data_IF_011719367473
#
_entry.id   IF_011719367473
#
_cell.length_a   1.000
_cell.length_b   1.000
_cell.length_c   1.000
_cell.angle_alpha   90.00
_cell.angle_beta   90.00
_cell.angle_gamma   90.00
#
_symmetry.space_group_name_H-M   'P 1'
#
loop_
_entity.id
_entity.type
_entity.pdbx_description
1 polymer ?
#
# COMPACT_ATOMS: atom_id res chain seq x y z
N UNK A 1 -32.52 7.03 39.16
CA UNK A 1 -32.51 7.72 37.65
C UNK A 1 -31.06 6.50 37.20
N UNK A 2 -31.12 5.93 36.31
CA UNK A 2 -30.16 4.84 35.95
C UNK A 2 -29.74 6.10 34.74
N UNK A 3 -28.43 6.20 34.42
CA UNK A 3 -28.02 6.57 33.05
C UNK A 3 -27.58 5.48 32.56
N UNK A 4 -28.22 4.80 31.53
CA UNK A 4 -27.58 3.75 30.43
C UNK A 4 -26.57 4.60 29.45
N UNK A 5 -25.34 4.49 29.74
CA UNK A 5 -23.95 5.39 28.80
C UNK A 5 -24.21 3.83 27.60
N UNK A 6 -25.40 4.44 26.36
CA UNK A 6 -24.78 3.09 24.98
C UNK A 6 -23.74 3.93 24.56
N UNK A 7 -22.26 3.13 24.99
CA UNK A 7 -20.98 3.64 24.34
C UNK A 7 -21.27 2.78 22.38
N UNK A 8 -21.26 3.72 21.70
CA UNK A 8 -21.38 3.12 20.17
C UNK A 8 -19.85 2.49 20.15
N UNK A 9 -19.47 1.42 20.44
CA UNK A 9 -18.62 1.02 19.82
C UNK A 9 -18.38 0.98 18.24
N UNK A 10 -17.78 2.00 17.74
CA UNK A 10 -16.87 2.44 16.64
C UNK A 10 -16.89 0.66 16.06
N UNK A 11 -17.12 -0.01 15.58
CA UNK A 11 -16.47 -1.24 14.87
C UNK A 11 -15.35 -0.40 13.44
N UNK A 12 -13.81 -0.96 14.10
CA UNK A 12 -13.19 -0.63 13.77
C UNK A 12 -13.31 -1.90 12.00
N UNK A 13 -13.64 -1.43 11.29
CA UNK A 13 -13.68 -2.12 9.81
C UNK A 13 -12.29 -2.64 9.75
N UNK A 14 -12.14 -3.87 9.59
CA UNK A 14 -10.70 -4.55 9.38
C UNK A 14 -11.21 -4.81 8.07
N UNK A 15 -10.53 -4.61 6.92
CA UNK A 15 -10.28 -4.75 5.57
C UNK A 15 -9.83 -6.33 5.32
N UNK A 16 -10.33 -7.04 4.86
CA UNK A 16 -9.75 -8.40 4.47
C UNK A 16 -8.42 -8.33 3.70
N UNK A 17 -7.38 -9.08 3.94
CA UNK A 17 -6.47 -9.70 3.40
C UNK A 17 -6.46 -10.55 2.62
N UNK A 18 -6.10 -10.90 1.76
CA UNK A 18 -5.52 -11.81 0.67
C UNK A 18 -5.34 -13.31 2.02
N UNK A 19 -5.37 -14.47 1.29
CA UNK A 19 -5.29 -15.65 2.04
C UNK A 19 -4.29 -15.80 2.55
N UNK A 20 -2.82 -15.80 1.73
CA UNK A 20 -0.97 -16.22 1.48
C UNK A 20 -0.74 -14.89 0.38
N UNK A 21 0.40 -14.67 1.00
CA UNK A 21 1.32 -13.88 -0.04
C UNK A 21 2.73 -14.99 -0.03
N UNK A 22 3.40 -15.41 -1.01
CA UNK A 22 4.54 -15.75 -1.24
C UNK A 22 5.81 -15.17 -1.38
N UNK A 23 6.75 -14.89 -0.43
CA UNK A 23 7.18 -13.51 -0.55
C UNK A 23 8.07 -13.39 -1.11
N UNK A 24 8.79 -14.64 -1.78
CA UNK A 24 9.95 -14.76 -2.86
C UNK A 24 9.43 -13.93 -4.21
N UNK A 25 8.06 -14.51 -4.24
CA UNK A 25 7.31 -13.99 -5.72
C UNK A 25 6.94 -12.33 -5.31
N UNK A 26 6.72 -11.81 -4.33
CA UNK A 26 6.41 -10.75 -4.07
C UNK A 26 7.65 -9.68 -4.31
N UNK A 27 8.52 -10.10 -4.05
CA UNK A 27 10.14 -9.25 -3.98
C UNK A 27 10.30 -8.51 -5.50
N UNK A 28 10.92 -7.64 -5.83
CA UNK A 28 11.35 -6.87 -6.88
C UNK A 28 10.60 -5.57 -6.92
N UNK A 29 10.52 -4.88 -8.38
CA UNK A 29 10.22 -3.62 -8.16
C UNK A 29 8.16 -4.24 -8.58
N UNK A 30 7.78 -2.88 -8.08
CA UNK A 30 6.32 -2.72 -8.05
C UNK A 30 6.13 -1.35 -8.73
N UNK A 31 5.57 -0.80 -9.78
CA UNK A 31 5.07 0.97 -10.03
C UNK A 31 4.10 1.05 -9.66
N UNK A 32 4.05 2.33 -8.66
CA UNK A 32 2.93 2.91 -8.00
C UNK A 32 2.04 3.34 -8.78
N UNK A 33 0.88 2.91 -9.30
CA UNK A 33 0.04 3.44 -10.94
C UNK A 33 -1.22 4.74 -10.17
N UNK A 34 -1.36 4.32 -8.75
CA UNK A 34 -2.25 4.70 -8.19
C UNK A 34 -2.61 4.65 -6.55
N UNK A 35 -2.65 5.68 -5.95
CA UNK A 35 -2.59 6.21 -4.16
C UNK A 35 -3.63 7.15 -3.68
N UNK A 36 -3.67 6.76 -2.49
CA UNK A 36 -4.11 7.84 -1.56
C UNK A 36 -2.92 8.25 -0.56
N UNK A 37 -2.53 9.07 -0.90
CA UNK A 37 -0.68 9.72 -0.51
C UNK A 37 -0.88 9.89 0.93
N UNK A 38 0.35 9.44 1.19
CA UNK A 38 0.91 9.79 2.66
C UNK A 38 1.65 11.34 2.74
N UNK A 39 2.16 12.10 3.61
CA UNK A 39 2.41 13.47 3.32
C UNK A 39 3.48 13.65 2.56
N UNK A 40 4.48 12.70 2.14
CA UNK A 40 5.51 12.34 1.74
C UNK A 40 6.04 12.22 0.62
N UNK A 41 4.23 11.63 -0.04
CA UNK A 41 4.57 11.07 -1.07
C UNK A 41 3.45 11.90 -2.00
N UNK A 42 2.83 13.31 -1.51
CA UNK A 42 1.55 13.69 -2.06
C UNK A 42 1.88 14.45 -3.41
N UNK A 43 3.08 14.64 -3.72
CA UNK A 43 3.19 15.13 -5.23
C UNK A 43 4.10 13.88 -6.15
N UNK A 44 3.71 12.48 -6.05
CA UNK A 44 4.85 11.39 -6.75
C UNK A 44 4.94 11.61 -7.87
N UNK A 45 5.56 11.66 -8.90
CA UNK A 45 5.60 10.55 -10.37
C UNK A 45 6.78 9.82 -10.54
N UNK A 46 6.95 9.25 -11.29
CA UNK A 46 7.47 8.17 -11.49
C UNK A 46 7.84 6.83 -10.31
N UNK A 47 6.55 6.61 -9.37
CA UNK A 47 6.60 6.26 -8.28
C UNK A 47 7.09 4.73 -8.03
N UNK A 48 8.11 4.28 -7.63
CA UNK A 48 8.36 2.49 -7.76
C UNK A 48 9.36 2.33 -6.37
N UNK A 49 8.39 1.46 -5.77
CA UNK A 49 8.75 0.52 -4.85
C UNK A 49 9.17 -1.07 -5.26
N UNK A 50 10.51 -0.79 -4.37
CA UNK A 50 11.38 -2.00 -4.85
C UNK A 50 11.86 -2.95 -2.88
N UNK A 51 11.07 -4.24 -2.99
CA UNK A 51 11.59 -4.89 -2.35
C UNK A 51 12.36 -6.16 -2.00
N UNK A 52 13.12 -6.15 -1.18
CA UNK A 52 14.68 -7.30 -0.86
C UNK A 52 14.07 -8.04 0.36
N UNK A 53 14.06 -9.43 0.36
CA UNK A 53 14.19 -10.48 1.71
C UNK A 53 15.60 -10.02 2.24
N UNK A 54 16.03 -9.25 3.16
CA UNK A 54 17.40 -10.16 4.22
C UNK A 54 17.21 -11.18 4.22
N UNK A 55 18.34 -11.60 4.93
CA UNK A 55 18.69 -12.54 6.13
C UNK A 55 18.08 -12.75 6.97
N UNK A 56 18.07 -11.55 7.93
CA UNK A 56 16.99 -11.93 9.03
C UNK A 56 15.71 -12.00 8.84
N UNK A 57 14.86 -11.95 7.89
CA UNK A 57 13.70 -12.18 7.27
C UNK A 57 12.91 -11.08 7.30
N UNK A 58 13.57 -9.90 7.57
CA UNK A 58 12.84 -8.13 7.31
C UNK A 58 13.10 -8.06 5.44
N UNK A 59 12.26 -7.14 5.51
CA UNK A 59 11.97 -6.93 3.91
C UNK A 59 12.58 -5.36 4.03
N UNK A 60 13.74 -5.24 3.06
CA UNK A 60 13.96 -3.69 2.86
C UNK A 60 13.04 -3.39 1.69
N UNK A 61 12.93 -2.11 1.85
CA UNK A 61 11.94 -1.46 0.69
C UNK A 61 12.79 -0.02 0.51
N UNK A 62 12.96 0.32 -0.67
CA UNK A 62 13.24 0.80 -1.57
C UNK A 62 11.89 2.11 -2.58
N UNK A 63 11.85 3.51 -1.52
CA UNK A 63 10.86 3.93 -2.70
C UNK A 63 10.99 5.03 -3.00
N UNK A 64 11.44 5.13 -4.34
CA UNK A 64 11.78 6.46 -5.34
C UNK A 64 10.82 6.51 -6.12
N UNK A 65 10.61 8.09 -5.86
CA UNK A 65 10.04 9.04 -7.27
C UNK A 65 10.16 10.07 -7.03
N UNK A 66 10.06 10.75 -8.37
CA UNK A 66 9.92 12.21 -8.97
C UNK A 66 8.89 13.06 -8.28
N UNK A 67 9.47 13.87 -7.70
CA UNK A 67 8.97 15.13 -6.92
C UNK A 67 8.29 16.26 -7.79
N UNK A 68 7.21 16.08 -7.51
CA UNK A 68 6.29 17.58 -8.52
C UNK A 68 6.15 17.75 -10.04
N UNK A 69 6.98 16.75 -10.41
CA UNK A 69 6.84 16.35 -12.31
C UNK A 69 7.61 15.37 -12.56
N UNK A 70 7.13 14.61 -13.91
CA UNK A 70 8.19 13.39 -14.06
C UNK A 70 9.81 13.86 -14.28
N UNK A 71 9.97 15.10 -14.79
CA UNK A 71 12.00 15.55 -14.51
C UNK A 71 11.76 16.12 -13.33
N UNK A 72 11.06 16.11 -12.25
CA UNK A 72 11.49 16.64 -10.94
C UNK A 72 12.24 15.52 -9.95
N UNK A 73 13.21 16.59 -8.98
CA UNK A 73 14.50 15.81 -8.61
C UNK A 73 13.44 14.54 -7.58
N UNK A 74 14.37 13.50 -7.94
CA UNK A 74 14.52 12.09 -7.35
C UNK A 74 14.46 12.47 -5.74
N UNK A 75 13.55 11.50 -5.09
CA UNK A 75 13.71 11.17 -3.40
C UNK A 75 13.35 10.01 -3.26
N UNK A 76 14.24 9.15 -2.84
CA UNK A 76 14.39 8.10 -2.06
C UNK A 76 13.92 7.77 -0.85
N UNK A 77 13.33 6.78 -0.46
CA UNK A 77 13.36 6.77 1.38
C UNK A 77 13.10 5.12 1.24
N UNK A 78 14.08 4.67 2.61
CA UNK A 78 14.43 3.06 2.99
C UNK A 78 13.41 2.42 3.84
N UNK A 79 12.34 2.23 3.70
CA UNK A 79 11.98 2.03 4.44
C UNK A 79 11.82 0.26 5.12
N UNK A 80 11.53 -0.45 6.78
CA UNK A 80 11.79 -1.53 6.88
C UNK A 80 10.66 -2.42 6.95
N UNK A 81 10.33 -3.57 5.87
CA UNK A 81 8.94 -4.20 6.63
C UNK A 81 9.28 -5.09 7.46
N UNK A 82 8.43 -5.70 8.44
CA UNK A 82 8.56 -7.09 9.36
C UNK A 82 7.07 -7.85 9.05
N UNK A 83 7.04 -8.68 8.37
CA UNK A 83 6.03 -9.75 8.34
C UNK A 83 5.78 -9.88 9.42
N UNK A 84 4.27 -10.12 10.30
CA UNK A 84 3.36 -10.07 11.40
C UNK A 84 3.84 -11.75 11.39
N UNK A 85 3.86 -12.71 12.15
CA UNK A 85 3.36 -13.75 12.42
C UNK A 85 2.39 -14.39 12.41
N UNK A 86 1.57 -15.35 11.75
CA UNK A 86 0.24 -15.83 12.04
C UNK A 86 -0.61 -15.40 10.66
N UNK A 87 -0.56 -13.87 10.10
CA UNK A 87 -0.90 -13.81 8.69
C UNK A 87 -0.84 -14.42 7.34
N UNK A 88 -0.11 -15.12 7.34
CA UNK A 88 0.29 -15.98 6.55
C UNK A 88 1.05 -15.05 5.34
N UNK A 89 1.64 -14.23 6.00
CA UNK A 89 2.78 -13.12 5.22
C UNK A 89 1.72 -11.60 4.27
N UNK A 90 0.56 -11.66 4.90
CA UNK A 90 -0.62 -11.18 4.17
C UNK A 90 -0.56 -9.28 5.15
N UNK A 91 0.18 -9.57 6.24
CA UNK A 91 0.14 -7.97 6.78
C UNK A 91 1.49 -8.12 7.56
N UNK A 92 1.83 -6.47 7.09
CA UNK A 92 3.40 -6.25 7.57
C UNK A 92 3.39 -4.68 8.87
N UNK A 93 4.78 -4.54 9.15
CA UNK A 93 4.58 -3.77 10.08
C UNK A 93 5.70 -2.91 9.00
N UNK A 94 5.30 -1.84 8.73
CA UNK A 94 6.49 -0.64 7.40
C UNK A 94 6.65 0.39 8.29
N UNK A 95 8.24 -0.12 8.78
CA UNK A 95 8.95 0.83 9.30
C UNK A 95 9.56 2.33 9.00
N UNK A 96 8.85 3.66 8.76
CA UNK A 96 9.91 4.86 8.04
C UNK A 96 11.06 5.27 9.13
N UNK A 97 10.47 5.43 10.43
CA UNK A 97 11.06 6.20 11.47
C UNK A 97 11.29 5.16 12.86
N UNK A 98 12.46 4.45 13.15
CA UNK A 98 12.35 3.66 14.59
C UNK A 98 11.54 4.30 15.73
N UNK A 99 10.38 4.15 16.51
CA UNK A 99 10.59 2.29 16.46
C UNK A 99 9.22 2.25 15.85
N UNK A 100 8.44 3.29 15.16
CA UNK A 100 7.33 3.30 14.73
C UNK A 100 6.39 2.97 13.35
N UNK A 101 5.68 1.25 13.53
CA UNK A 101 5.80 0.53 12.53
C UNK A 101 4.28 0.47 12.00
N UNK A 102 4.15 1.50 10.24
CA UNK A 102 2.68 1.29 10.40
C UNK A 102 2.31 -0.02 9.38
N UNK A 103 0.82 0.05 9.90
CA UNK A 103 0.18 -1.41 8.86
C UNK A 103 0.19 -1.67 7.61
N UNK A 104 0.56 -2.25 6.78
CA UNK A 104 0.68 -2.48 5.81
C UNK A 104 0.40 -3.97 5.66
N UNK A 105 -0.90 -4.09 4.69
CA UNK A 105 -1.78 -5.46 4.40
C UNK A 105 -2.06 -5.32 3.06
N UNK A 106 -1.71 -6.33 2.71
CA UNK A 106 -1.50 -7.00 0.98
C UNK A 106 -3.26 -7.23 0.89
N UNK A 107 -3.84 -6.14 0.28
CA UNK A 107 -5.60 -6.45 0.00
C UNK A 107 -6.05 -7.27 -0.92
N UNK A 108 -4.98 -6.84 -2.33
CA UNK A 108 -5.62 -7.74 -3.70
C UNK A 108 -3.95 -8.22 -4.20
N UNK A 109 -4.11 -9.38 -5.07
CA UNK A 109 -2.90 -10.24 -4.96
C UNK A 109 -3.51 -10.85 -6.51
N UNK A 110 -3.08 -10.07 -7.58
CA UNK A 110 -3.51 -11.21 -8.85
C UNK A 110 -2.36 -13.05 -8.39
N UNK A 111 -3.13 -14.05 -9.30
CA UNK A 111 -2.74 -15.32 -8.88
C UNK A 111 -1.16 -15.53 -10.08
N UNK A 112 -0.80 -14.33 -10.62
CA UNK A 112 0.71 -13.92 -11.50
C UNK A 112 1.57 -13.40 -10.68
N UNK A 113 1.37 -12.29 -9.48
CA UNK A 113 2.07 -11.33 -8.77
C UNK A 113 2.34 -10.07 -9.65
N UNK A 114 1.72 -9.40 -10.61
CA UNK A 114 1.50 -8.80 -11.37
C UNK A 114 0.92 -7.38 -11.04
N UNK A 115 -0.29 -7.54 -10.64
CA UNK A 115 -0.86 -6.20 -9.59
C UNK A 115 -1.63 -6.49 -7.96
N UNK A 116 -1.25 -5.55 -7.34
CA UNK A 116 -1.08 -5.72 -5.74
C UNK A 116 -2.07 -4.38 -5.45
N UNK A 117 -2.80 -4.39 -4.26
CA UNK A 117 -3.28 -3.29 -3.55
C UNK A 117 -2.75 -3.43 -1.82
N UNK A 118 -1.96 -2.56 -1.77
CA UNK A 118 -1.93 -2.34 -0.10
C UNK A 118 -2.87 -1.50 0.35
N UNK A 119 -3.29 -1.66 1.69
CA UNK A 119 -4.11 -0.90 2.57
C UNK A 119 -3.91 -0.61 3.75
N UNK A 120 -4.77 0.09 4.65
CA UNK A 120 -4.87 0.06 5.97
C UNK A 120 -6.07 0.29 6.63
N UNK A 121 -6.07 -0.46 7.74
CA UNK A 121 -7.73 -0.52 8.16
C UNK A 121 -8.21 1.53 8.93
N UNK A 122 -7.37 2.39 9.13
CA UNK A 122 -7.45 3.18 9.24
C UNK A 122 -7.95 4.13 7.82
N UNK A 123 -7.97 3.38 6.66
CA UNK A 123 -8.74 3.87 5.19
C UNK A 123 -8.13 5.54 5.35
N UNK A 124 -6.55 5.94 5.64
CA UNK A 124 -5.72 6.84 5.40
C UNK A 124 -4.61 7.07 4.35
N UNK A 125 -4.10 5.26 4.02
CA UNK A 125 -3.17 5.65 3.11
C UNK A 125 -3.41 4.08 2.00
N UNK A 126 -3.41 4.02 0.31
CA UNK A 126 -3.39 3.31 -0.25
C UNK A 126 -3.06 2.89 -1.36
N UNK A 127 -2.32 1.61 -1.88
CA UNK A 127 -1.58 1.99 -2.87
C UNK A 127 -2.06 0.92 -3.93
N UNK A 128 -1.93 1.45 -5.27
CA UNK A 128 -2.28 0.16 -6.54
C UNK A 128 -0.84 0.15 -7.23
N UNK A 129 -0.13 -1.03 -7.51
CA UNK A 129 0.47 -1.36 -7.66
C UNK A 129 0.81 -2.22 -8.47
N UNK A 130 1.93 -2.42 -9.78
CA UNK A 130 1.61 -2.91 -10.87
C UNK A 130 3.51 -3.54 -11.30
N UNK A 131 3.42 -4.58 -11.75
CA UNK A 131 4.63 -4.96 -12.60
C UNK A 131 4.93 -3.63 -13.73
N UNK A 132 3.73 -3.40 -14.11
CA UNK A 132 3.77 -2.78 -15.50
C UNK A 132 3.95 -1.40 -15.17
N UNK A 133 4.63 -0.26 -15.86
CA UNK A 133 4.24 1.01 -15.71
C UNK A 133 2.72 1.84 -16.37
N UNK A 134 2.02 0.67 -16.82
CA UNK A 134 0.59 1.10 -16.94
C UNK A 134 -0.60 -0.32 -16.96
N UNK A 135 -1.57 -0.01 -16.68
CA UNK A 135 -2.95 -0.27 -16.82
C UNK A 135 -3.53 0.14 -17.76
N UNK A 136 -4.21 -1.70 -18.78
CA UNK A 136 -5.41 -0.89 -19.31
C UNK A 136 -6.67 -0.24 -18.53
N UNK A 137 -7.48 0.83 -19.17
CA UNK A 137 -8.04 1.70 -18.26
C UNK A 137 -9.23 1.55 -17.68
N UNK A 138 -10.00 0.73 -18.40
CA UNK A 138 -11.17 -0.83 -17.35
C UNK A 138 -10.41 -1.34 -16.27
N UNK A 139 -9.12 -1.70 -16.25
CA UNK A 139 -8.44 -2.40 -14.96
C UNK A 139 -8.30 -1.17 -14.07
N UNK A 140 -8.03 0.07 -14.22
CA UNK A 140 -7.64 1.16 -13.38
C UNK A 140 -9.42 1.62 -12.52
N UNK A 141 -9.82 1.79 -13.45
CA UNK A 141 -11.39 1.81 -12.35
C UNK A 141 -11.87 0.30 -12.06
N UNK A 142 -11.66 -0.64 -12.24
CA UNK A 142 -12.29 -1.30 -11.04
C UNK A 142 -11.51 -1.23 -9.92
N UNK A 143 -10.22 -1.07 -10.34
CA UNK A 143 -9.58 -1.24 -9.28
C UNK A 143 -9.75 0.01 -8.08
N UNK A 144 -10.11 1.08 -8.77
CA UNK A 144 -10.58 2.58 -8.37
C UNK A 144 -11.66 2.13 -7.19
N UNK A 145 -12.86 2.05 -7.94
CA UNK A 145 -13.62 1.11 -7.49
C UNK A 145 -14.03 0.07 -6.03
N UNK A 146 -12.64 -0.73 -6.56
CA UNK A 146 -12.41 -1.52 -5.29
C UNK A 146 -12.22 -0.95 -3.93
N UNK A 147 -11.20 -0.11 -4.20
CA UNK A 147 -10.24 0.97 -2.81
C UNK A 147 -11.93 1.67 -2.28
N UNK A 148 -12.34 2.45 -3.23
CA UNK A 148 -13.90 3.26 -2.63
C UNK A 148 -14.33 1.86 -2.01
N UNK A 149 -15.16 0.42 -2.51
CA UNK A 149 -15.86 -0.23 -1.67
C UNK A 149 -15.01 -0.93 -0.58
N UNK A 150 -13.56 -0.82 -0.26
CA UNK A 150 -13.22 -0.94 0.89
C UNK A 150 -13.80 0.25 1.87
N UNK A 151 -14.00 1.57 1.68
CA UNK A 151 -14.63 2.24 3.01
C UNK A 151 -13.47 3.41 2.43
N UNK A 152 -12.96 3.38 1.56
CA UNK A 152 -11.95 4.21 0.93
C UNK A 152 -12.90 6.07 0.73
N UNK A 153 -12.53 7.10 1.58
CA UNK A 153 -12.75 8.38 0.41
C UNK A 153 -11.65 8.66 -0.73
N UNK A 154 -12.28 8.79 -1.90
CA UNK A 154 -11.87 9.24 -3.19
C UNK A 154 -11.24 10.51 -3.32
N UNK A 155 -11.64 11.54 -2.30
CA UNK A 155 -10.76 12.65 -2.42
C UNK A 155 -9.64 13.37 -2.57
N UNK A 156 -8.39 12.59 -2.60
CA UNK A 156 -6.94 12.28 -2.12
C UNK A 156 -6.48 11.23 -3.48
N UNK A 157 -7.65 10.32 -3.75
CA UNK A 157 -7.08 9.14 -4.81
C UNK A 157 -6.59 9.95 -5.74
N UNK A 158 -5.45 9.50 -6.14
CA UNK A 158 -4.57 10.24 -7.09
C UNK A 158 -3.98 8.89 -8.14
N UNK A 159 -4.07 9.03 -9.68
CA UNK A 159 -3.27 8.30 -10.55
C UNK A 159 -1.81 8.92 -10.51
N UNK A 160 -0.93 8.00 -10.71
CA UNK A 160 0.46 8.26 -10.90
C UNK A 160 1.09 8.27 -11.82
N UNK A 161 1.41 9.26 -13.03
CA UNK A 161 2.16 9.46 -14.45
C UNK A 161 3.44 8.89 -13.85
N UNK A 162 3.86 7.54 -14.96
CA UNK A 162 5.22 6.61 -15.14
C UNK A 162 5.20 7.16 -16.25
N UNK A 163 6.52 7.11 -16.93
CA UNK A 163 7.66 7.39 -17.97
C UNK A 163 8.94 5.81 -17.97
#
# INVERSE_FOLDING_TARGET
LILLLTGCAMKSTQIKTVDKVDIDRFMGDWYVLAHIPSYVEKNAFNAVESYKLNEDGSIAKTFTFNEGSLDGPVKTYHPKGFVIPGTNNAIWGMQFIWPIKAQYKIVYLDKDYKITIVARDKLDYVWLMARSKTLPHDQMIKFRNMIEGMGYSLDNYREIEQE
#
